data_IF_947102116942
#
_entry.id   IF_947102116942
#
_cell.length_a   1.000
_cell.length_b   1.000
_cell.length_c   1.000
_cell.angle_alpha   90.00
_cell.angle_beta   90.00
_cell.angle_gamma   90.00
#
_symmetry.space_group_name_H-M   'P 1'
#
loop_
_entity.id
_entity.type
_entity.pdbx_description
1 polymer ?
#
# COMPACT_ATOMS: atom_id res chain seq x y z
N UNK A 1 6.25 -0.64 8.84
CA UNK A 1 6.11 -2.25 9.31
C UNK A 1 6.19 -2.70 10.72
N UNK A 2 7.02 -2.28 11.17
CA UNK A 2 7.73 -2.85 12.66
C UNK A 2 7.18 -2.42 13.86
N UNK A 3 6.45 -1.23 13.55
CA UNK A 3 5.31 -0.22 14.42
C UNK A 3 4.04 -1.26 14.06
N UNK A 4 3.48 -1.35 12.83
CA UNK A 4 2.33 -1.57 12.90
C UNK A 4 1.97 -3.23 13.62
N UNK A 5 3.06 -3.87 13.20
CA UNK A 5 3.10 -5.56 14.01
C UNK A 5 3.61 -5.48 15.57
N UNK A 6 3.72 -4.27 16.07
CA UNK A 6 4.42 -4.64 17.28
C UNK A 6 3.32 -5.24 18.56
N UNK A 7 1.72 -5.00 18.20
CA UNK A 7 1.29 -5.65 18.84
C UNK A 7 0.76 -7.11 18.38
N UNK A 8 0.66 -7.62 17.63
CA UNK A 8 0.90 -9.44 16.86
C UNK A 8 1.48 -10.30 17.25
N UNK A 9 1.16 -11.32 17.86
CA UNK A 9 1.95 -12.39 18.27
C UNK A 9 2.24 -12.94 17.40
N UNK A 10 1.92 -13.01 15.63
CA UNK A 10 1.94 -12.80 13.98
C UNK A 10 3.35 -11.79 13.83
N UNK A 11 4.87 -12.68 13.46
CA UNK A 11 5.65 -11.51 13.18
C UNK A 11 5.66 -10.80 11.68
N UNK A 12 5.73 -9.56 11.69
CA UNK A 12 5.64 -9.22 10.23
C UNK A 12 6.74 -9.82 9.02
N UNK A 13 6.31 -9.95 7.65
CA UNK A 13 6.90 -10.36 6.87
C UNK A 13 7.09 -9.72 5.88
N UNK A 14 8.14 -9.21 5.17
CA UNK A 14 8.60 -8.75 3.91
C UNK A 14 8.89 -9.70 2.57
N UNK A 15 8.04 -10.01 2.19
CA UNK A 15 7.35 -10.73 1.03
C UNK A 15 8.21 -10.31 -0.39
N UNK A 16 8.89 -11.31 -1.05
CA UNK A 16 9.56 -10.31 -2.31
C UNK A 16 9.24 -11.86 -3.06
N UNK A 17 8.41 -11.35 -4.70
CA UNK A 17 8.63 -12.60 -5.61
C UNK A 17 9.69 -12.08 -6.59
N UNK A 18 10.54 -12.35 -7.45
CA UNK A 18 10.97 -11.98 -8.22
C UNK A 18 10.82 -12.88 -9.88
N UNK A 19 10.24 -12.12 -10.55
CA UNK A 19 10.41 -12.76 -11.82
C UNK A 19 11.50 -12.44 -13.02
N UNK A 20 12.73 -12.48 -13.47
CA UNK A 20 13.74 -12.01 -14.24
C UNK A 20 13.91 -13.54 -14.88
N UNK A 21 13.79 -13.16 -16.42
CA UNK A 21 13.85 -14.15 -17.10
C UNK A 21 15.85 -14.10 -17.84
N UNK A 22 16.23 -14.74 -17.88
CA UNK A 22 17.93 -14.86 -18.47
C UNK A 22 17.58 -14.15 -19.81
N UNK A 23 18.23 -13.41 -20.12
CA UNK A 23 19.04 -12.57 -21.21
C UNK A 23 18.10 -11.36 -21.82
N UNK A 24 17.22 -11.13 -20.68
CA UNK A 24 16.50 -9.86 -21.05
C UNK A 24 16.58 -8.20 -20.32
N UNK A 25 17.50 -8.05 -21.19
CA UNK A 25 17.94 -6.67 -20.17
C UNK A 25 17.12 -5.75 -21.41
N UNK A 26 16.26 -4.72 -21.04
CA UNK A 26 15.78 -3.88 -21.17
C UNK A 26 16.46 -2.61 -21.39
N UNK A 27 17.33 -2.48 -20.61
CA UNK A 27 18.17 -1.21 -20.60
C UNK A 27 17.29 -0.21 -18.94
N UNK A 28 16.24 -0.71 -18.83
CA UNK A 28 15.16 0.00 -17.95
C UNK A 28 15.14 -1.08 -16.15
N UNK A 29 14.98 -0.32 -15.49
CA UNK A 29 14.97 -1.01 -14.35
C UNK A 29 13.44 -1.91 -14.17
N UNK A 30 13.50 -2.57 -13.04
CA UNK A 30 11.96 -3.40 -12.93
C UNK A 30 10.96 -2.81 -13.14
N UNK A 31 9.30 -3.70 -13.42
CA UNK A 31 8.33 -3.12 -12.73
C UNK A 31 8.52 -3.53 -11.45
N UNK A 32 8.04 -2.48 -10.42
CA UNK A 32 7.88 -3.02 -9.20
C UNK A 32 6.17 -3.04 -8.75
N UNK A 33 5.26 -4.02 -8.28
CA UNK A 33 4.17 -3.84 -7.55
C UNK A 33 4.23 -4.29 -6.28
N UNK A 34 3.61 -3.13 -5.78
CA UNK A 34 3.89 -3.48 -4.21
C UNK A 34 2.05 -3.61 -3.59
N UNK A 35 2.07 -5.04 -2.85
CA UNK A 35 0.65 -5.47 -2.17
C UNK A 35 0.57 -4.82 -1.00
N UNK A 36 -0.25 -4.04 -0.53
CA UNK A 36 -1.07 -4.01 1.08
C UNK A 36 -1.14 -5.50 1.78
N UNK A 37 -0.61 -5.94 3.05
CA UNK A 37 -0.62 -7.25 2.87
C UNK A 37 -0.96 -6.99 4.59
N UNK A 38 -2.07 -6.36 5.05
CA UNK A 38 -2.47 -6.39 6.29
C UNK A 38 -3.66 -7.93 6.57
N UNK A 39 -3.43 -8.80 6.76
CA UNK A 39 -3.37 -10.25 7.07
C UNK A 39 -4.97 -9.86 7.79
N UNK A 40 -5.37 -9.58 8.87
CA UNK A 40 -6.46 -8.79 9.60
C UNK A 40 -6.44 -7.53 10.33
N UNK A 41 -7.00 -6.84 10.05
CA UNK A 41 -7.24 -4.91 10.68
C UNK A 41 -8.17 -5.09 11.71
N UNK A 42 -7.66 -5.07 13.26
CA UNK A 42 -8.54 -4.53 14.42
C UNK A 42 -8.83 -2.72 14.24
N UNK A 43 -7.81 -1.86 13.63
CA UNK A 43 -7.39 -0.59 13.67
C UNK A 43 -6.59 -0.37 14.81
N UNK A 44 -6.05 -1.28 15.50
CA UNK A 44 -5.56 -1.10 16.86
C UNK A 44 -6.09 -0.57 17.91
N UNK A 45 -5.66 0.44 18.69
CA UNK A 45 -5.99 1.38 19.76
C UNK A 45 -7.29 2.42 19.10
N UNK A 46 -7.07 2.54 17.76
CA UNK A 46 -8.15 3.37 17.22
C UNK A 46 -9.16 2.29 16.90
N UNK A 47 -9.54 1.37 17.27
CA UNK A 47 -10.27 -0.01 17.29
C UNK A 47 -11.72 0.66 16.74
N UNK A 48 -11.47 -0.33 15.28
CA UNK A 48 -13.00 -0.02 14.89
C UNK A 48 -14.23 -0.50 15.48
N UNK A 49 -15.46 0.16 14.89
CA UNK A 49 -16.61 -0.15 15.42
C UNK A 49 -16.32 -2.04 14.69
N UNK A 50 -17.65 -3.24 15.48
CA UNK A 50 -17.70 -4.23 15.42
C UNK A 50 -18.24 -5.05 13.73
N UNK A 51 -19.45 -4.10 13.55
CA UNK A 51 -19.75 -3.80 12.18
C UNK A 51 -18.61 -3.54 10.72
N UNK A 52 -17.86 -2.69 11.10
CA UNK A 52 -16.74 -2.05 10.67
C UNK A 52 -15.39 -3.48 10.35
N UNK A 53 -15.49 -4.00 11.41
CA UNK A 53 -14.05 -5.28 11.67
C UNK A 53 -14.72 -6.82 10.61
N UNK A 54 -15.80 -7.05 10.99
CA UNK A 54 -16.18 -8.24 10.25
C UNK A 54 -15.51 -8.02 8.57
N UNK A 55 -14.92 -9.14 8.04
CA UNK A 55 -14.41 -8.66 6.59
C UNK A 55 -13.20 -8.07 6.71
N UNK A 56 -12.71 -7.77 7.79
CA UNK A 56 -10.96 -7.37 7.71
C UNK A 56 -10.16 -8.66 7.56
N UNK A 57 -10.18 -9.74 7.48
CA UNK A 57 -9.25 -10.38 6.66
C UNK A 57 -8.93 -10.09 5.26
N UNK A 58 -9.81 -9.46 4.71
CA UNK A 58 -9.79 -8.70 3.31
C UNK A 58 -8.64 -7.70 3.15
N UNK A 59 -8.44 -7.47 3.96
CA UNK A 59 -7.59 -6.01 3.89
C UNK A 59 -5.82 -6.17 3.51
N UNK A 60 -6.21 -8.14 3.27
CA UNK A 60 -4.50 -7.99 2.58
C UNK A 60 -5.31 -8.22 1.01
N UNK A 61 -6.18 -7.62 0.52
CA UNK A 61 -6.69 -7.77 -0.91
C UNK A 61 -5.80 -7.40 -1.56
N UNK A 62 -4.88 -5.93 -1.49
CA UNK A 62 -3.98 -5.81 -2.06
C UNK A 62 -2.31 -6.40 -2.61
N UNK A 63 -1.95 -7.04 -1.48
CA UNK A 63 -0.99 -8.20 -1.21
C UNK A 63 -2.05 -9.71 -2.10
N UNK A 64 -2.81 -9.73 -1.58
CA UNK A 64 -3.19 -10.85 -2.91
C UNK A 64 -3.47 -10.91 -4.64
N UNK A 65 -3.61 -9.47 -4.87
CA UNK A 65 -3.91 -8.86 -6.03
C UNK A 65 -2.36 -9.04 -6.94
N UNK A 66 -1.03 -8.82 -6.08
CA UNK A 66 -0.14 -8.42 -6.57
C UNK A 66 0.96 -9.94 -6.38
N UNK A 67 0.44 -10.83 -5.93
CA UNK A 67 0.62 -12.27 -5.58
C UNK A 67 0.01 -12.64 -6.54
N UNK A 68 -0.99 -12.61 -7.30
CA UNK A 68 -2.00 -13.50 -8.51
C UNK A 68 -1.28 -12.57 -9.82
N UNK A 69 -0.97 -11.47 -10.09
CA UNK A 69 -0.59 -10.48 -10.94
C UNK A 69 1.16 -11.21 -11.27
N UNK A 70 1.97 -11.73 -9.81
CA UNK A 70 3.18 -12.27 -10.30
C UNK A 70 3.34 -13.62 -10.80
N UNK A 71 1.77 -14.35 -9.93
CA UNK A 71 1.60 -15.68 -10.98
C UNK A 71 1.55 -15.66 -12.32
N UNK A 72 0.91 -14.74 -12.95
CA UNK A 72 -0.16 -14.78 -13.98
C UNK A 72 1.45 -14.24 -14.81
N UNK A 73 2.44 -13.06 -14.51
CA UNK A 73 3.59 -12.96 -15.61
C UNK A 73 4.63 -14.23 -15.31
N UNK A 74 4.84 -15.05 -13.89
CA UNK A 74 5.41 -16.07 -14.57
C UNK A 74 4.90 -17.66 -15.48
N UNK A 75 3.62 -16.98 -15.24
CA UNK A 75 3.12 -18.74 -15.52
C UNK A 75 3.11 -18.17 -17.56
N UNK A 76 2.52 -16.73 -17.84
CA UNK A 76 2.98 -16.27 -19.29
C UNK A 76 4.66 -16.49 -19.78
N UNK A 77 5.53 -16.27 -19.33
CA UNK A 77 7.11 -15.96 -18.84
C UNK A 77 6.93 -14.88 -19.49
N UNK A 78 6.16 -13.79 -18.96
CA UNK A 78 6.80 -12.49 -19.59
C UNK A 78 8.10 -11.95 -20.16
N UNK A 79 8.45 -11.65 -21.08
CA UNK A 79 9.93 -11.12 -21.44
C UNK A 79 10.10 -9.69 -20.57
N UNK A 80 10.16 -9.60 -19.01
CA UNK A 80 10.00 -8.54 -18.15
C UNK A 80 10.58 -9.14 -17.29
N UNK A 81 11.16 -7.96 -16.54
CA UNK A 81 11.96 -7.84 -15.02
C UNK A 81 11.03 -7.30 -14.12
N UNK A 82 10.28 -8.14 -13.35
CA UNK A 82 8.91 -7.44 -12.02
C UNK A 82 9.34 -8.56 -10.93
N UNK A 83 8.85 -7.13 -10.51
CA UNK A 83 9.48 -7.74 -9.08
C UNK A 83 8.34 -7.35 -7.65
N UNK A 84 7.38 -8.36 -7.29
CA UNK A 84 6.07 -8.24 -6.05
C UNK A 84 6.97 -7.70 -4.63
N UNK A 85 6.44 -6.84 -4.14
CA UNK A 85 6.89 -6.67 -2.69
C UNK A 85 5.53 -6.54 -2.18
N UNK A 86 5.57 -7.50 -0.87
CA UNK A 86 4.21 -7.53 0.48
C UNK A 86 4.37 -7.76 1.47
N UNK A 87 4.80 -6.31 2.12
CA UNK A 87 4.82 -5.91 2.99
C UNK A 87 3.46 -6.85 4.27
N UNK A 88 3.58 -7.77 4.70
CA UNK A 88 2.40 -8.38 5.51
C UNK A 88 2.54 -8.22 6.90
N UNK A 89 1.27 -7.77 8.12
CA UNK A 89 1.57 -7.53 8.96
C UNK A 89 -0.10 -8.00 9.31
N UNK A 90 -0.22 -8.19 10.85
CA UNK A 90 -1.60 -8.39 11.47
C UNK A 90 -1.64 -6.85 12.09
N UNK A 91 -2.71 -6.09 12.17
CA UNK A 91 -2.74 -4.70 12.97
C UNK A 91 -4.24 -5.29 14.15
N UNK A 92 -3.43 -5.32 15.55
CA UNK A 92 -3.93 -6.23 16.60
C UNK A 92 -3.98 -4.85 17.75
N UNK A 93 -5.31 -4.92 18.56
CA UNK A 93 -5.07 -4.21 19.73
C UNK A 93 -4.57 -5.26 21.00
N UNK A 94 -3.27 -4.77 21.48
CA UNK A 94 -2.69 -5.73 22.47
C UNK A 94 -1.99 -4.84 23.48
N UNK A 95 -1.46 -4.78 24.59
CA UNK A 95 -0.56 -4.60 25.36
C UNK A 95 0.60 -3.97 25.18
N UNK A 96 1.20 -4.17 23.98
CA UNK A 96 2.42 -3.62 23.39
C UNK A 96 2.00 -2.81 21.99
N UNK A 97 1.34 -3.04 21.75
CA UNK A 97 0.80 -2.46 20.40
C UNK A 97 0.98 -0.95 20.80
N UNK A 98 1.20 -0.34 19.31
CA UNK A 98 1.91 1.20 19.12
C UNK A 98 0.05 1.96 19.14
N UNK A 99 0.49 3.65 20.00
CA UNK A 99 -0.59 4.02 19.99
C UNK A 99 -0.72 5.87 19.29
N UNK A 100 -1.68 6.56 19.34
CA UNK A 100 -1.93 6.93 18.95
C UNK A 100 -1.08 8.40 19.34
N UNK A 101 -0.31 9.46 19.00
CA UNK A 101 0.55 10.45 19.09
C UNK A 101 1.87 9.36 19.39
N UNK A 102 2.11 8.25 19.37
CA UNK A 102 3.60 7.99 18.78
C UNK A 102 4.35 7.91 17.78
N UNK A 103 5.49 8.51 17.61
CA UNK A 103 6.38 8.82 16.71
C UNK A 103 7.32 7.93 16.16
N UNK A 104 7.08 7.34 15.11
CA UNK A 104 8.23 6.14 14.31
C UNK A 104 8.97 6.56 12.83
N UNK A 105 10.07 6.27 12.82
CA UNK A 105 10.83 6.63 11.77
C UNK A 105 10.75 5.47 10.59
N UNK A 106 10.30 6.15 9.62
CA UNK A 106 10.08 5.47 8.21
C UNK A 106 11.51 4.69 7.73
N UNK A 107 12.10 4.13 7.35
CA UNK A 107 12.92 3.39 6.41
C UNK A 107 13.60 4.71 5.86
N UNK A 108 13.18 5.69 5.41
CA UNK A 108 13.96 7.10 4.86
C UNK A 108 14.25 8.20 5.75
N UNK A 109 14.26 7.53 7.08
CA UNK A 109 14.89 8.65 8.34
C UNK A 109 13.40 9.88 8.36
N UNK A 110 12.40 9.37 7.92
CA UNK A 110 10.83 10.45 7.87
C UNK A 110 10.57 10.24 8.91
N UNK A 111 10.40 11.28 10.02
CA UNK A 111 9.33 10.80 11.03
C UNK A 111 8.44 11.34 10.72
N UNK A 112 7.04 9.96 11.43
CA UNK A 112 5.66 10.15 11.05
C UNK A 112 5.12 9.88 12.74
N UNK A 113 3.82 11.09 12.73
CA UNK A 113 3.02 10.88 14.01
C UNK A 113 2.24 9.91 13.74
N UNK A 114 1.86 9.15 14.48
CA UNK A 114 0.60 8.56 14.42
C UNK A 114 -1.16 9.17 14.92
N UNK A 115 -1.92 9.79 14.36
CA UNK A 115 -2.92 10.08 14.79
C UNK A 115 -4.03 8.93 15.03
N UNK A 116 -4.41 8.13 14.18
CA UNK A 116 -4.81 7.10 14.00
C UNK A 116 -4.22 5.46 13.60
N UNK A 117 -4.38 4.60 14.55
CA UNK A 117 -3.61 3.32 14.47
C UNK A 117 -4.69 2.69 13.51
N UNK A 118 -5.48 3.06 12.59
CA UNK A 118 -6.32 1.85 11.73
C UNK A 118 -6.06 3.14 9.90
N UNK A 119 -4.85 3.63 10.14
CA UNK A 119 -4.66 4.38 9.18
C UNK A 119 -2.91 3.90 8.81
N UNK A 120 -2.81 2.14 9.21
CA UNK A 120 -2.08 1.59 9.30
C UNK A 120 -1.24 1.25 8.00
N UNK A 121 -2.13 0.59 6.62
CA UNK A 121 -2.33 0.54 5.78
C UNK A 121 -0.91 1.42 4.58
N UNK A 122 -0.81 2.50 5.11
CA UNK A 122 0.31 3.27 4.23
C UNK A 122 1.61 3.33 5.12
N UNK A 123 1.57 3.15 6.71
CA UNK A 123 2.85 2.67 7.28
C UNK A 123 3.99 1.41 6.79
N UNK A 124 3.53 0.57 6.26
CA UNK A 124 3.96 -0.63 5.46
C UNK A 124 4.29 -0.47 4.40
N UNK A 125 3.24 0.56 3.25
CA UNK A 125 3.36 0.60 2.00
C UNK A 125 4.66 1.46 2.17
N UNK A 126 4.60 2.75 3.14
CA UNK A 126 5.95 3.76 3.19
C UNK A 126 6.76 3.04 2.95
N UNK A 127 7.25 1.96 4.12
CA UNK A 127 8.47 1.26 4.35
C UNK A 127 9.19 -0.01 2.98
N UNK A 128 8.32 -0.17 2.48
CA UNK A 128 7.78 -1.17 0.98
C UNK A 128 8.02 -0.35 -0.23
N UNK A 129 7.86 1.20 0.01
CA UNK A 129 8.13 2.05 -1.61
C UNK A 129 9.22 2.53 -0.84
N UNK A 130 9.71 2.59 -0.10
CA UNK A 130 10.95 2.74 0.11
C UNK A 130 12.24 1.96 -0.32
N UNK A 131 11.89 0.82 -0.01
CA UNK A 131 12.36 -0.93 -0.60
C UNK A 131 12.22 -0.52 -2.35
N UNK A 132 11.95 -0.47 -3.07
CA UNK A 132 11.21 -0.51 -4.13
C UNK A 132 12.23 0.69 -5.04
N UNK A 133 11.96 2.00 -4.20
CA UNK A 133 12.96 2.98 -4.66
C UNK A 133 14.77 2.17 -4.83
N UNK A 134 15.21 1.77 -3.77
CA UNK A 134 16.68 0.76 -3.95
C UNK A 134 16.84 -0.15 -4.92
N UNK A 135 16.00 -0.21 -5.74
CA UNK A 135 15.67 -1.17 -6.99
C UNK A 135 15.74 -0.26 -8.03
N UNK A 136 15.96 1.04 -8.17
CA UNK A 136 15.74 1.63 -9.56
C UNK A 136 14.94 1.52 -10.23
N UNK A 137 13.59 1.04 -10.08
CA UNK A 137 13.01 1.08 -10.83
C UNK A 137 12.24 1.74 -12.11
N UNK A 138 11.85 1.39 -13.09
CA UNK A 138 10.78 1.81 -14.28
C UNK A 138 9.77 2.46 -13.91
N UNK A 139 8.89 1.63 -12.73
CA UNK A 139 7.95 2.02 -12.66
C UNK A 139 7.18 1.15 -11.10
N UNK A 140 6.67 1.84 -10.19
CA UNK A 140 5.93 1.50 -9.00
C UNK A 140 4.27 1.55 -9.33
N UNK A 141 4.06 0.43 -8.63
CA UNK A 141 2.19 0.52 -8.64
C UNK A 141 2.07 -0.21 -7.03
N UNK A 142 1.58 0.73 -6.11
CA UNK A 142 1.07 -0.32 -5.08
C UNK A 142 -0.40 -0.04 -5.27
N UNK A 143 -0.71 -1.72 -5.05
CA UNK A 143 -2.31 -1.83 -4.91
C UNK A 143 -2.69 -1.77 -3.10
N UNK A 144 -3.35 -1.07 -2.74
CA UNK A 144 -4.21 -1.68 -1.39
C UNK A 144 -5.40 -1.12 -0.96
N UNK A 145 -6.45 -2.16 -0.45
CA UNK A 145 -7.65 -2.01 0.71
C UNK A 145 -7.01 -0.85 1.23
N UNK A 146 -7.10 0.66 1.15
CA UNK A 146 -6.64 1.86 1.52
C UNK A 146 -7.44 2.53 2.53
N UNK A 147 -8.57 3.16 2.04
CA UNK A 147 -9.36 4.02 2.76
C UNK A 147 -10.81 3.24 2.61
N UNK A 148 -11.71 3.86 3.64
CA UNK A 148 -13.37 3.93 3.29
C UNK A 148 -13.76 4.93 2.32
N UNK A 149 -12.64 6.45 2.58
CA UNK A 149 -13.30 7.47 1.68
C UNK A 149 -13.32 7.17 0.10
N UNK A 150 -12.31 5.95 -0.48
CA UNK A 150 -12.59 5.35 -1.74
C UNK A 150 -14.04 4.88 -2.06
N UNK A 151 -14.59 3.94 -1.27
CA UNK A 151 -15.68 3.49 -1.74
C UNK A 151 -16.73 4.52 -1.16
N UNK A 152 -16.85 5.48 -0.70
CA UNK A 152 -17.92 6.56 -0.21
C UNK A 152 -17.54 7.62 -1.83
N UNK A 153 -16.43 7.69 -2.51
CA UNK A 153 -16.16 8.38 -3.65
C UNK A 153 -16.74 8.02 -4.83
N UNK A 154 -16.31 6.53 -4.86
CA UNK A 154 -16.46 5.29 -6.13
C UNK A 154 -17.60 4.36 -6.05
N UNK A 155 -17.80 3.94 -4.88
CA UNK A 155 -18.19 2.56 -4.45
C UNK A 155 -17.17 1.79 -4.73
N UNK A 156 -18.08 0.08 -4.90
CA UNK A 156 -17.87 -0.89 -4.61
C UNK A 156 -17.12 -1.64 -6.12
N UNK A 157 -17.43 -1.34 -7.25
CA UNK A 157 -16.99 -1.34 -8.47
C UNK A 157 -15.35 -0.62 -9.72
N UNK A 158 -15.25 0.66 -8.88
CA UNK A 158 -14.14 1.32 -9.38
C UNK A 158 -13.48 1.46 -8.60
N UNK A 159 -11.88 1.05 -9.09
CA UNK A 159 -10.49 1.47 -7.96
C UNK A 159 -10.75 2.78 -8.44
N UNK A 160 -10.19 3.91 -7.05
CA UNK A 160 -9.44 4.80 -7.31
C UNK A 160 -8.26 4.68 -7.90
N UNK A 161 -7.58 5.62 -8.76
CA UNK A 161 -6.10 5.80 -9.33
C UNK A 161 -5.78 7.01 -8.97
N UNK A 162 -4.59 6.89 -8.01
CA UNK A 162 -3.47 7.95 -8.03
C UNK A 162 -2.46 7.86 -8.31
N UNK A 163 -1.82 9.13 -9.48
CA UNK A 163 -0.93 8.89 -10.25
C UNK A 163 -0.04 9.82 -10.71
N UNK A 164 1.11 10.06 -10.80
CA UNK A 164 1.55 11.42 -10.75
C UNK A 164 2.27 11.42 -12.36
N UNK A 165 2.29 10.24 -12.99
CA UNK A 165 2.54 10.42 -14.65
C UNK A 165 1.23 10.60 -15.21
N UNK A 166 1.16 11.18 -16.36
CA UNK A 166 0.00 11.10 -17.25
C UNK A 166 0.33 10.01 -18.41
N UNK A 167 1.09 9.66 -18.67
CA UNK A 167 1.68 8.08 -19.28
C UNK A 167 0.81 6.85 -19.32
N UNK A 168 1.63 6.84 -17.92
CA UNK A 168 1.13 5.63 -16.91
C UNK A 168 -0.21 5.65 -16.38
N UNK A 169 -0.81 7.33 -16.17
CA UNK A 169 -2.47 6.95 -16.22
C UNK A 169 -3.09 6.78 -17.51
N UNK A 170 -2.71 6.89 -18.48
CA UNK A 170 -3.47 6.64 -19.89
C UNK A 170 -3.41 5.13 -19.97
N UNK A 171 -2.17 4.56 -19.85
CA UNK A 171 -2.03 3.25 -19.74
C UNK A 171 -2.78 2.31 -18.66
N UNK A 172 -2.71 2.82 -17.46
CA UNK A 172 -3.77 2.28 -16.87
C UNK A 172 -5.10 1.88 -16.62
N UNK A 173 -5.60 3.10 -17.46
CA UNK A 173 -6.89 3.26 -17.50
C UNK A 173 -7.31 2.25 -18.51
N UNK A 174 -6.59 2.77 -19.81
CA UNK A 174 -7.10 1.61 -21.22
C UNK A 174 -6.97 0.05 -20.49
N UNK A 175 -5.99 -0.20 -19.53
CA UNK A 175 -5.71 -1.74 -19.18
C UNK A 175 -7.00 -2.02 -18.82
N UNK A 176 -7.50 -1.28 -17.77
CA UNK A 176 -8.85 -1.30 -17.15
C UNK A 176 -9.96 -1.41 -17.87
N UNK A 177 -10.66 -0.62 -18.80
CA UNK A 177 -11.07 -0.86 -19.74
C UNK A 177 -10.98 -2.08 -20.30
N UNK A 178 -9.91 -2.58 -20.99
CA UNK A 178 -9.70 -3.56 -21.50
C UNK A 178 -10.25 -5.43 -20.66
N UNK A 179 -9.59 -5.40 -19.57
CA UNK A 179 -10.22 -6.48 -18.63
C UNK A 179 -11.36 -6.49 -18.27
N UNK A 180 -11.90 -5.27 -17.90
CA UNK A 180 -13.55 -5.23 -17.59
C UNK A 180 -13.48 -4.63 -15.76
N UNK A 181 -11.90 -4.09 -15.67
CA UNK A 181 -11.77 -3.23 -14.10
C UNK A 181 -11.44 -2.23 -14.12
N UNK A 182 -12.90 -1.23 -13.75
CA UNK A 182 -12.74 0.23 -14.20
C UNK A 182 -11.95 0.70 -13.28
N UNK A 183 -11.11 1.78 -13.66
CA UNK A 183 -9.84 2.93 -13.11
C UNK A 183 -10.87 4.15 -12.85
N UNK A 184 -10.65 5.01 -11.68
CA UNK A 184 -10.79 6.43 -12.05
C UNK A 184 -10.13 7.31 -11.34
N UNK A 185 -9.18 8.40 -12.17
CA UNK A 185 -8.32 9.18 -11.68
C UNK A 185 -8.55 10.05 -10.39
N UNK A 186 -8.17 10.01 -9.73
CA UNK A 186 -8.34 10.94 -8.23
C UNK A 186 -7.17 11.86 -8.28
N UNK A 187 -7.18 12.75 -7.75
CA UNK A 187 -6.63 14.36 -7.83
C UNK A 187 -5.07 13.95 -7.02
N UNK A 188 -4.43 14.30 -7.40
CA UNK A 188 -3.23 14.67 -6.38
C UNK A 188 -2.57 15.86 -6.30
N UNK A 189 -3.58 16.82 -5.64
CA UNK A 189 -2.95 18.01 -5.66
C UNK A 189 -2.40 18.78 -4.75
N UNK A 190 -0.80 19.10 -4.67
CA UNK A 190 -0.51 19.54 -3.79
C UNK A 190 -0.59 20.05 -2.58
N UNK A 191 -1.75 20.91 -2.71
CA UNK A 191 -2.66 21.46 -1.25
C UNK A 191 -3.19 20.39 -0.48
N UNK A 192 -3.10 19.24 -0.78
CA UNK A 192 -3.38 17.99 -0.04
C UNK A 192 -2.76 18.02 1.37
N UNK A 193 -1.27 17.99 0.92
CA UNK A 193 0.00 17.95 1.75
C UNK A 193 -0.32 18.80 3.15
N UNK A 194 -0.99 20.03 3.26
CA UNK A 194 -1.35 20.79 4.07
C UNK A 194 -2.11 19.58 5.43
N UNK A 195 -2.90 18.75 5.04
CA UNK A 195 -3.85 18.24 5.68
C UNK A 195 -2.64 17.58 6.92
N UNK A 196 -1.82 16.89 6.02
CA UNK A 196 -0.70 15.83 6.82
C UNK A 196 0.75 16.48 7.38
N UNK A 197 0.67 18.16 7.70
CA UNK A 197 1.33 18.30 8.58
C UNK A 197 1.16 18.23 9.95
N UNK A 198 1.96 17.74 10.57
CA UNK A 198 2.63 17.39 12.27
C UNK A 198 3.10 18.26 13.09
N UNK A 199 2.76 18.74 14.56
CA UNK A 199 3.63 19.50 15.19
C UNK A 199 4.96 18.77 15.79
N UNK A 200 4.73 17.35 15.70
CA UNK A 200 5.56 17.57 16.81
C UNK A 200 7.11 15.89 15.81
N UNK A 201 6.36 15.85 14.24
CA UNK A 201 6.65 14.90 13.63
C UNK A 201 6.78 15.91 11.83
N UNK A 202 7.34 15.32 11.15
CA UNK A 202 7.62 15.54 9.94
C UNK A 202 6.41 15.19 9.10
N UNK A 203 5.68 14.42 9.26
CA UNK A 203 4.52 14.18 8.93
C UNK A 203 3.65 13.73 10.05
N UNK A 204 2.09 13.66 9.92
CA UNK A 204 1.22 12.61 10.55
C UNK A 204 0.47 11.56 9.52
N UNK A 205 -0.18 10.80 10.18
CA UNK A 205 -0.44 9.22 9.19
C UNK A 205 -1.41 9.76 8.96
N UNK A 206 -2.41 10.95 8.76
CA UNK A 206 -4.02 11.01 8.36
C UNK A 206 -3.76 12.42 8.49
N UNK A 207 -4.88 12.83 7.26
CA UNK A 207 -5.44 14.20 7.16
C UNK A 207 -6.91 14.16 7.76
N UNK A 208 -7.36 13.63 8.01
CA UNK A 208 -8.35 13.79 9.10
C UNK A 208 -9.73 13.59 8.35
N UNK A 209 -11.19 13.74 8.69
CA UNK A 209 -12.27 14.05 8.17
C UNK A 209 -12.51 15.50 7.97
N UNK A 210 -13.13 16.02 6.91
CA UNK A 210 -13.69 17.54 6.56
C UNK A 210 -15.05 17.34 7.16
#
# INVERSE_FOLDING_TARGET
>A
LLAVTQGAVEPAKFIVLEHRPDGVDTGAGPVVLVGKGVAFDTGGYSLKPAASMVGMKGDMGGAAAVIGAMRSVAQLKLPLHVVGLIPTVENVVSATAYKPNDVFIAKNGVSVEIISTDAEGRLLLADALCYAGSLKPAVVIDVATLTGGKIVALGNRTSALFVTDDLLCQLLLAAGQKTGEPLWRMPLDPAYDAQLKSDIADVKNTGGRL
#
